data_IF_577113422574
#
_entry.id   IF_577113422574
#
_cell.length_a   1.000
_cell.length_b   1.000
_cell.length_c   1.000
_cell.angle_alpha   90.00
_cell.angle_beta   90.00
_cell.angle_gamma   90.00
#
_symmetry.space_group_name_H-M   'P 1'
#
loop_
_entity.id
_entity.type
_entity.pdbx_description
1 polymer ?
#
# COMPACT_ATOMS: atom_id res chain seq x y z
N UNK A 1 -86.06 -11.70 30.47
CA UNK A 1 -86.08 -11.17 28.91
C UNK A 1 -84.97 -10.70 28.45
N UNK A 2 -84.59 -11.59 27.96
CA UNK A 2 -83.89 -11.78 26.16
C UNK A 2 -83.53 -10.45 25.88
N UNK A 3 -82.44 -9.90 25.34
CA UNK A 3 -81.30 -10.91 24.35
C UNK A 3 -80.03 -10.56 24.52
N UNK A 4 -79.48 -11.43 23.86
CA UNK A 4 -78.00 -11.52 23.20
C UNK A 4 -77.45 -10.72 22.53
N UNK A 5 -76.09 -10.35 22.39
CA UNK A 5 -75.40 -10.30 21.31
C UNK A 5 -73.88 -9.84 21.57
N UNK A 6 -72.96 -10.88 21.47
CA UNK A 6 -71.63 -11.22 20.23
C UNK A 6 -70.65 -9.77 20.70
N UNK A 7 -69.62 -9.89 20.87
CA UNK A 7 -68.31 -10.13 20.05
C UNK A 7 -67.86 -9.01 19.31
N UNK A 8 -66.79 -8.74 19.61
CA UNK A 8 -65.40 -8.99 19.24
C UNK A 8 -64.32 -8.27 19.18
N UNK A 9 -62.95 -8.18 19.72
CA UNK A 9 -62.18 -7.43 19.95
C UNK A 9 -60.62 -6.60 18.89
N UNK A 10 -60.66 -5.36 19.61
CA UNK A 10 -59.99 -4.70 18.70
C UNK A 10 -58.52 -4.83 19.57
N UNK A 11 -57.51 -5.57 18.59
CA UNK A 11 -56.23 -5.39 18.88
C UNK A 11 -55.58 -3.78 18.29
N UNK A 12 -55.11 -2.65 18.87
CA UNK A 12 -54.91 -1.89 18.40
C UNK A 12 -53.36 -1.90 17.92
N UNK A 13 -52.99 -1.61 16.52
CA UNK A 13 -51.95 -1.72 15.56
C UNK A 13 -51.36 -0.28 15.61
N UNK A 14 -50.42 0.13 16.45
CA UNK A 14 -49.91 1.12 16.42
C UNK A 14 -48.90 1.04 15.23
N UNK A 15 -49.45 1.76 13.98
CA UNK A 15 -48.82 1.69 12.88
C UNK A 15 -48.01 3.36 13.19
N UNK A 16 -46.81 3.29 13.91
CA UNK A 16 -45.75 4.12 14.04
C UNK A 16 -45.57 4.24 12.62
N UNK A 17 -45.67 6.11 11.85
CA UNK A 17 -45.29 6.27 11.02
C UNK A 17 -43.58 7.16 10.61
N UNK A 18 -42.33 6.09 10.58
CA UNK A 18 -41.41 6.46 10.68
C UNK A 18 -41.10 7.24 9.33
N UNK A 19 -41.40 8.64 9.80
CA UNK A 19 -40.91 9.29 8.13
C UNK A 19 -39.38 9.13 7.60
N UNK A 20 -38.77 7.92 7.24
CA UNK A 20 -37.92 7.41 6.87
C UNK A 20 -37.17 8.90 5.88
N UNK A 21 -36.24 9.96 6.37
CA UNK A 21 -35.56 10.95 5.70
C UNK A 21 -34.70 9.80 4.61
N UNK A 22 -34.87 10.20 3.46
CA UNK A 22 -34.38 9.70 2.34
C UNK A 22 -32.75 9.59 2.68
N UNK A 23 -32.01 8.48 2.81
CA UNK A 23 -30.44 8.87 2.68
C UNK A 23 -30.30 8.97 1.78
N UNK A 24 -29.36 10.30 1.31
CA UNK A 24 -29.05 10.64 0.39
C UNK A 24 -28.07 9.46 -0.82
N UNK A 25 -29.05 8.95 -1.70
CA UNK A 25 -27.90 8.06 -2.41
C UNK A 25 -26.72 9.00 -2.88
N UNK A 26 -25.82 8.42 -1.91
CA UNK A 26 -24.42 8.24 -2.33
C UNK A 26 -24.49 7.91 -4.20
N UNK A 27 -23.90 9.05 -4.94
CA UNK A 27 -23.85 8.81 -6.51
C UNK A 27 -22.74 7.51 -6.63
N UNK A 28 -22.79 6.26 -6.78
CA UNK A 28 -22.69 5.15 -6.77
C UNK A 28 -21.79 5.40 -8.21
N UNK A 29 -21.52 6.50 -9.00
CA UNK A 29 -20.94 6.17 -10.55
C UNK A 29 -19.33 6.48 -10.02
N UNK A 30 -18.93 5.61 -9.32
CA UNK A 30 -17.39 5.15 -9.33
C UNK A 30 -17.36 4.74 -11.21
N UNK A 31 -16.47 5.06 -12.01
CA UNK A 31 -16.54 4.90 -13.08
C UNK A 31 -15.61 3.32 -12.82
N UNK A 32 -16.45 1.81 -13.52
CA UNK A 32 -16.48 0.61 -13.78
C UNK A 32 -15.24 0.09 -13.56
N UNK A 33 -14.24 1.34 -14.30
CA UNK A 33 -12.38 0.46 -14.34
C UNK A 33 -11.61 0.58 -13.17
N UNK A 34 -12.39 2.08 -12.11
CA UNK A 34 -11.70 2.17 -10.80
C UNK A 34 -12.01 0.79 -9.98
N UNK A 35 -11.81 -0.48 -10.40
CA UNK A 35 -12.51 -1.66 -9.70
C UNK A 35 -12.44 -1.47 -7.93
N UNK A 36 -11.16 -0.84 -7.32
CA UNK A 36 -11.60 -0.92 -6.00
C UNK A 36 -11.41 0.33 -5.24
N UNK A 37 -11.99 1.31 -5.08
CA UNK A 37 -12.15 2.37 -3.84
C UNK A 37 -11.94 1.98 -2.62
N UNK A 38 -11.66 2.86 -1.83
CA UNK A 38 -11.36 2.15 -0.04
C UNK A 38 -12.25 3.63 0.39
N UNK A 39 -12.90 3.93 1.27
CA UNK A 39 -13.34 4.88 2.13
C UNK A 39 -13.07 4.99 3.10
N UNK A 40 -12.52 3.93 3.85
CA UNK A 40 -12.29 3.32 5.52
C UNK A 40 -10.88 2.85 5.04
N UNK A 41 -9.82 2.90 6.36
CA UNK A 41 -9.04 1.77 6.52
C UNK A 41 -9.35 1.05 7.43
N UNK A 42 -8.77 -0.20 7.42
CA UNK A 42 -8.57 -1.22 8.68
C UNK A 42 -8.38 -0.82 9.80
N UNK A 43 -8.79 -1.08 11.11
CA UNK A 43 -8.20 -0.25 12.20
C UNK A 43 -7.78 -1.31 13.17
N UNK A 44 -7.80 -2.57 12.64
CA UNK A 44 -7.33 -3.72 13.52
C UNK A 44 -6.57 -4.61 12.47
N UNK A 45 -5.64 -5.69 13.00
CA UNK A 45 -4.83 -6.61 12.39
C UNK A 45 -5.37 -7.75 11.31
N UNK A 46 -6.64 -8.00 11.90
CA UNK A 46 -7.75 -9.04 11.64
C UNK A 46 -8.33 -8.66 10.04
N UNK A 47 -8.87 -6.83 10.35
CA UNK A 47 -9.42 -6.56 9.21
C UNK A 47 -8.10 -6.29 8.29
N UNK A 48 -6.96 -5.72 8.72
CA UNK A 48 -5.71 -5.69 7.25
C UNK A 48 -5.60 -7.12 7.09
N UNK A 49 -5.60 -8.20 7.67
CA UNK A 49 -4.99 -9.20 7.17
C UNK A 49 -6.43 -9.85 6.30
N UNK A 50 -7.61 -9.27 6.95
CA UNK A 50 -8.73 -10.20 5.59
C UNK A 50 -9.08 -8.85 4.39
N UNK A 51 -8.55 -7.91 4.49
CA UNK A 51 -8.30 -7.21 3.64
C UNK A 51 -7.12 -7.64 2.32
N UNK A 52 -5.91 -8.11 2.82
CA UNK A 52 -5.13 -8.50 2.06
C UNK A 52 -5.36 -9.58 1.29
N UNK A 53 -5.71 -10.76 2.37
CA UNK A 53 -6.13 -11.64 1.68
C UNK A 53 -7.32 -11.31 0.74
N UNK A 54 -8.25 -10.81 0.90
CA UNK A 54 -9.20 -10.36 -0.22
C UNK A 54 -8.43 -9.72 -1.58
N UNK A 55 -7.84 -8.88 -1.47
CA UNK A 55 -6.83 -8.51 -2.23
C UNK A 55 -5.95 -9.16 -3.28
N UNK A 56 -6.69 -9.52 -4.67
CA UNK A 56 -6.09 -10.22 -5.68
C UNK A 56 -5.35 -8.90 -6.42
N UNK A 57 -5.30 -8.07 -5.86
CA UNK A 57 -4.29 -7.50 -6.63
C UNK A 57 -2.90 -7.05 -6.24
N UNK A 58 -2.05 -8.33 -6.59
CA UNK A 58 -0.73 -8.83 -6.45
C UNK A 58 -0.14 -8.11 -7.50
N UNK A 59 0.66 -7.25 -6.82
CA UNK A 59 1.89 -5.93 -7.52
C UNK A 59 1.73 -7.14 -8.97
N UNK A 60 1.97 -6.30 -10.29
CA UNK A 60 1.80 -7.05 -11.52
C UNK A 60 3.58 -6.95 -11.66
N UNK A 61 4.10 -8.08 -12.19
CA UNK A 61 5.51 -8.21 -12.48
C UNK A 61 5.96 -7.16 -13.55
N UNK A 62 6.86 -7.02 -13.09
CA UNK A 62 8.02 -5.95 -14.90
C UNK A 62 8.70 -6.87 -15.22
N UNK A 63 8.38 -7.18 -16.73
CA UNK A 63 8.92 -8.06 -17.40
C UNK A 63 10.25 -7.72 -17.72
N UNK A 64 11.11 -8.92 -17.48
CA UNK A 64 12.83 -9.09 -17.39
C UNK A 64 12.95 -8.11 -18.86
N UNK A 65 14.36 -6.86 -18.67
CA UNK A 65 14.58 -5.77 -19.53
C UNK A 65 13.76 -4.96 -19.85
N UNK A 66 12.69 -5.06 -19.48
CA UNK A 66 11.93 -3.81 -19.56
C UNK A 66 12.75 -2.43 -18.79
N UNK A 67 12.52 -0.98 -18.66
CA UNK A 67 13.13 -0.11 -18.28
C UNK A 67 12.54 -0.37 -16.33
N UNK A 68 13.34 0.40 -15.77
CA UNK A 68 13.20 0.43 -14.28
C UNK A 68 11.79 1.10 -14.32
N UNK A 69 12.22 2.13 -14.94
CA UNK A 69 10.32 3.56 -14.88
C UNK A 69 10.53 3.40 -16.56
N UNK A 70 9.40 3.85 -16.81
CA UNK A 70 8.82 4.66 -17.92
C UNK A 70 7.99 5.87 -17.55
N UNK A 71 8.73 7.01 -16.64
CA UNK A 71 7.66 7.86 -16.38
C UNK A 71 7.09 9.08 -17.32
N UNK A 72 7.50 9.27 -18.63
CA UNK A 72 6.27 9.75 -19.26
C UNK A 72 5.33 8.88 -19.71
N UNK A 73 3.98 9.68 -20.07
CA UNK A 73 2.77 9.12 -20.41
C UNK A 73 2.89 8.29 -22.18
N UNK A 74 3.92 7.76 -22.61
CA UNK A 74 4.01 7.19 -23.67
C UNK A 74 3.40 5.69 -24.07
N UNK A 75 2.63 5.16 -23.15
CA UNK A 75 2.31 3.84 -23.48
C UNK A 75 0.91 4.20 -23.52
N UNK A 76 -0.29 3.21 -24.31
CA UNK A 76 -1.36 3.22 -23.75
C UNK A 76 -2.18 1.48 -23.53
N UNK A 77 -3.46 2.31 -23.27
CA UNK A 77 -4.19 1.19 -22.52
C UNK A 77 -5.66 1.68 -22.71
N UNK A 78 -6.56 0.46 -22.67
CA UNK A 78 -7.68 0.49 -23.23
C UNK A 78 -8.53 -0.51 -22.07
N UNK A 79 -9.64 0.59 -21.41
CA UNK A 79 -10.33 -0.20 -20.78
C UNK A 79 -11.99 -0.65 -21.21
N UNK A 80 -12.72 -1.74 -21.00
CA UNK A 80 -13.80 -1.77 -21.54
C UNK A 80 -14.75 -1.75 -20.25
N UNK A 81 -15.78 -0.78 -20.61
CA UNK A 81 -16.72 0.36 -19.37
C UNK A 81 -18.29 0.29 -20.03
N UNK A 82 -18.84 -0.18 -18.93
CA UNK A 82 -20.21 0.80 -19.27
C UNK A 82 -20.86 1.26 -18.48
N UNK A 83 -21.11 2.60 -19.22
CA UNK A 83 -21.37 3.81 -18.91
C UNK A 83 -23.31 4.07 -19.49
N UNK A 84 -24.23 4.10 -18.32
CA UNK A 84 -25.40 4.61 -18.83
C UNK A 84 -26.06 3.06 -19.51
N UNK A 85 -25.43 1.96 -19.40
CA UNK A 85 -26.15 0.43 -19.78
C UNK A 85 -25.37 0.49 -21.42
N UNK A 86 -24.82 1.54 -21.84
CA UNK A 86 -23.66 1.20 -23.14
C UNK A 86 -22.48 1.02 -22.83
N UNK A 87 -21.54 0.07 -23.46
CA UNK A 87 -20.46 -0.46 -23.96
C UNK A 87 -19.67 0.81 -24.43
N UNK A 88 -18.57 1.40 -23.71
CA UNK A 88 -17.61 2.27 -23.96
C UNK A 88 -16.10 1.72 -24.05
N UNK A 89 -15.47 2.44 -24.31
CA UNK A 89 -13.92 2.07 -24.66
C UNK A 89 -13.39 3.02 -24.27
N UNK A 90 -13.21 3.31 -23.49
CA UNK A 90 -11.88 4.16 -22.62
C UNK A 90 -10.92 3.91 -22.39
N UNK A 91 -9.82 5.37 -23.30
CA UNK A 91 -8.50 5.32 -23.50
C UNK A 91 -7.63 5.93 -22.30
N UNK A 92 -6.78 5.55 -22.52
CA UNK A 92 -6.21 5.86 -21.20
C UNK A 92 -4.10 6.11 -21.63
N UNK A 93 -3.61 7.42 -21.64
CA UNK A 93 -2.11 7.19 -21.69
C UNK A 93 -1.58 6.77 -20.38
N UNK A 94 -0.21 5.95 -20.02
CA UNK A 94 0.22 5.55 -18.71
C UNK A 94 1.78 5.88 -18.49
N UNK A 95 2.06 6.19 -17.44
CA UNK A 95 3.48 6.38 -17.44
C UNK A 95 3.45 4.93 -15.80
N UNK A 96 5.01 4.85 -15.65
CA UNK A 96 5.13 3.97 -14.62
C UNK A 96 6.41 4.69 -13.83
N UNK A 97 6.02 5.23 -12.59
CA UNK A 97 7.08 5.72 -11.77
C UNK A 97 6.91 5.07 -10.86
N UNK A 98 8.71 4.91 -10.63
CA UNK A 98 8.88 4.49 -8.79
C UNK A 98 8.63 5.03 -7.65
N UNK A 99 7.55 4.42 -6.57
CA UNK A 99 7.09 4.85 -5.47
C UNK A 99 8.54 4.46 -4.28
N UNK A 100 8.58 3.38 -4.12
CA UNK A 100 9.74 3.07 -2.83
C UNK A 100 10.52 2.01 -3.44
N UNK A 101 11.70 1.79 -2.80
CA UNK A 101 12.25 0.54 -2.62
C UNK A 101 12.68 -0.17 -1.66
N UNK A 102 12.75 -1.98 -1.79
CA UNK A 102 13.51 -2.55 -0.29
C UNK A 102 15.13 -3.14 -0.73
N UNK A 103 15.80 -2.74 -0.19
CA UNK A 103 16.90 -3.45 0.13
C UNK A 103 17.25 -4.86 1.04
N UNK A 104 17.68 -5.69 0.46
CA UNK A 104 17.81 -7.20 1.52
C UNK A 104 19.00 -7.60 1.55
N UNK A 105 19.64 -7.61 2.87
CA UNK A 105 20.73 -7.94 3.05
C UNK A 105 20.56 -9.86 3.97
N UNK A 106 21.70 -10.19 4.64
CA UNK A 106 22.06 -11.24 5.26
C UNK A 106 22.94 -10.72 6.08
N UNK A 107 22.49 -10.85 7.79
CA UNK A 107 23.40 -10.31 8.76
C UNK A 107 24.95 -11.11 8.60
N UNK A 108 26.05 -10.96 9.36
CA UNK A 108 27.21 -11.87 8.74
C UNK A 108 27.23 -13.03 9.77
N UNK A 109 26.23 -12.68 11.14
CA UNK A 109 26.02 -13.75 11.59
C UNK A 109 25.46 -14.89 11.12
N UNK A 110 23.95 -14.79 10.27
CA UNK A 110 23.26 -15.29 9.69
C UNK A 110 24.27 -16.09 8.30
N UNK A 111 24.73 -15.56 8.22
CA UNK A 111 25.69 -15.85 6.93
C UNK A 111 25.95 -17.10 7.20
N UNK A 112 26.26 -17.27 8.17
CA UNK A 112 27.30 -18.63 9.20
C UNK A 112 26.93 -19.44 8.77
N UNK A 113 24.94 -19.63 8.87
CA UNK A 113 24.50 -20.60 8.64
C UNK A 113 23.51 -20.95 7.41
N UNK A 114 23.80 -20.27 6.57
CA UNK A 114 23.75 -20.51 5.04
C UNK A 114 24.28 -22.02 4.42
N UNK A 115 24.01 -22.41 3.50
CA UNK A 115 24.22 -23.78 3.10
C UNK A 115 25.58 -23.58 2.41
N UNK A 116 26.26 -24.22 2.66
CA UNK A 116 27.72 -24.08 2.22
C UNK A 116 27.87 -24.19 0.60
N UNK A 117 27.29 -24.72 -0.26
CA UNK A 117 27.06 -24.81 -1.74
C UNK A 117 26.29 -24.03 -2.21
N UNK A 118 25.28 -23.39 -1.74
CA UNK A 118 25.12 -22.47 -2.01
C UNK A 118 24.71 -20.78 -1.77
N UNK A 119 25.41 -21.15 -0.97
CA UNK A 119 25.49 -19.38 -0.02
C UNK A 119 25.75 -18.09 -1.33
N UNK A 120 26.72 -18.78 -1.74
CA UNK A 120 27.44 -17.68 -2.43
C UNK A 120 26.63 -17.41 -3.93
N UNK A 121 25.22 -18.19 -4.10
CA UNK A 121 24.06 -17.75 -5.55
C UNK A 121 23.06 -17.21 -4.46
N UNK A 122 22.73 -17.52 -3.01
CA UNK A 122 21.87 -16.68 -2.49
C UNK A 122 21.96 -15.12 -2.09
N UNK A 123 23.43 -15.11 -1.60
CA UNK A 123 23.84 -13.29 -1.14
C UNK A 123 24.24 -12.75 -2.47
N UNK A 124 24.98 -13.32 -3.85
CA UNK A 124 25.09 -12.74 -5.08
C UNK A 124 23.53 -12.03 -5.15
N UNK A 125 22.38 -12.67 -5.00
CA UNK A 125 21.00 -12.40 -5.34
C UNK A 125 20.69 -11.21 -4.10
N UNK A 126 20.68 -11.62 -2.78
CA UNK A 126 20.02 -10.66 -2.11
C UNK A 126 21.05 -9.30 -1.76
N UNK A 127 22.47 -9.23 -2.27
CA UNK A 127 23.23 -8.15 -1.92
C UNK A 127 23.47 -7.41 -3.41
N UNK A 128 23.14 -8.20 -4.66
CA UNK A 128 22.99 -7.53 -5.81
C UNK A 128 21.80 -6.90 -6.43
N UNK A 129 20.70 -6.80 -5.53
CA UNK A 129 19.10 -6.53 -6.12
C UNK A 129 18.59 -5.88 -5.42
N UNK A 130 17.42 -4.90 -5.67
CA UNK A 130 16.97 -4.37 -4.67
C UNK A 130 15.32 -4.79 -5.62
N UNK A 131 14.52 -4.39 -4.52
CA UNK A 131 12.63 -4.44 -5.34
C UNK A 131 12.53 -3.13 -5.33
N UNK A 132 12.12 -2.99 -6.38
CA UNK A 132 10.84 -1.59 -6.49
C UNK A 132 9.92 -1.82 -6.69
N UNK A 133 8.86 -0.92 -6.48
CA UNK A 133 7.49 -1.23 -6.31
C UNK A 133 6.95 0.65 -6.82
N UNK A 134 6.35 0.35 -7.97
CA UNK A 134 6.17 1.51 -8.91
C UNK A 134 4.83 1.18 -8.99
N UNK A 135 4.09 2.75 -9.34
CA UNK A 135 2.82 3.35 -9.40
C UNK A 135 2.54 3.70 -11.13
N UNK A 136 1.52 3.26 -11.28
CA UNK A 136 1.04 3.73 -12.51
C UNK A 136 -0.30 4.87 -12.86
N UNK A 137 0.09 6.24 -12.80
CA UNK A 137 -0.86 7.01 -12.71
C UNK A 137 -1.12 7.22 -14.24
N UNK A 138 -2.41 7.27 -14.68
CA UNK A 138 -3.32 7.10 -16.60
C UNK A 138 -3.58 8.70 -16.40
N UNK A 139 -3.63 8.74 -17.67
CA UNK A 139 -3.95 10.14 -18.29
C UNK A 139 -5.54 9.87 -19.24
N UNK A 140 -6.37 10.57 -18.79
CA UNK A 140 -7.32 10.22 -20.16
C UNK A 140 -7.47 11.00 -21.29
N UNK A 141 -7.81 10.52 -22.06
CA UNK A 141 -7.23 11.44 -24.05
C UNK A 141 -8.33 12.37 -23.58
N UNK A 142 -9.52 11.96 -23.36
CA UNK A 142 -10.74 12.64 -22.99
C UNK A 142 -10.70 14.25 -22.51
N UNK A 143 -9.78 13.67 -21.27
CA UNK A 143 -10.15 14.87 -20.21
C UNK A 143 -9.34 15.56 -19.89
N UNK A 144 -7.95 14.81 -20.54
CA UNK A 144 -6.47 14.97 -19.84
C UNK A 144 -6.34 14.99 -18.28
N UNK A 145 -7.28 14.40 -17.61
CA UNK A 145 -7.17 13.95 -16.21
C UNK A 145 -6.29 13.24 -16.00
N UNK A 146 -5.48 13.41 -14.93
CA UNK A 146 -4.72 11.98 -14.35
C UNK A 146 -4.81 11.83 -13.01
N UNK A 147 -4.94 10.22 -12.91
CA UNK A 147 -5.72 9.85 -11.40
C UNK A 147 -4.62 8.48 -11.51
N UNK A 148 -4.38 7.88 -10.56
CA UNK A 148 -4.11 6.25 -10.49
C UNK A 148 -3.91 5.59 -10.38
N UNK A 149 -3.64 4.20 -10.60
CA UNK A 149 -4.15 3.04 -11.22
C UNK A 149 -3.67 2.42 -9.80
N UNK A 150 -4.72 1.57 -9.21
CA UNK A 150 -5.14 1.17 -8.27
C UNK A 150 -4.37 -0.22 -7.78
N UNK A 151 -3.33 -0.78 -9.07
CA UNK A 151 -2.66 -2.14 -8.82
C UNK A 151 -1.35 -1.48 -8.68
N UNK A 152 -0.20 -1.86 -7.70
CA UNK A 152 1.18 -1.62 -8.05
C UNK A 152 2.04 -2.16 -8.84
N UNK A 153 3.16 -1.92 -9.19
CA UNK A 153 3.98 -3.04 -10.20
C UNK A 153 4.99 -3.44 -9.42
N UNK A 154 5.82 -4.46 -9.54
CA UNK A 154 6.73 -4.76 -8.86
C UNK A 154 8.10 -5.24 -10.14
N UNK A 155 9.45 -4.60 -9.61
CA UNK A 155 9.99 -5.17 -10.67
C UNK A 155 11.58 -5.71 -9.64
N UNK A 156 12.22 -6.39 -10.11
CA UNK A 156 13.52 -6.20 -8.89
C UNK A 156 14.77 -5.44 -9.97
N UNK A 157 15.28 -4.71 -9.93
CA UNK A 157 16.62 -3.89 -10.15
C UNK A 157 17.64 -4.47 -9.84
N UNK A 158 18.67 -4.22 -10.52
CA UNK A 158 20.17 -4.49 -9.67
C UNK A 158 20.83 -3.12 -9.58
N UNK A 159 22.09 -3.03 -8.24
CA UNK A 159 22.19 -2.12 -8.00
C UNK A 159 23.42 -1.51 -8.89
N UNK A 160 23.18 0.05 -9.67
CA UNK A 160 24.14 0.32 -10.91
C UNK A 160 23.76 -0.10 -12.10
N UNK A 161 22.61 -0.95 -12.05
CA UNK A 161 22.26 -1.46 -13.87
C UNK A 161 21.15 -0.66 -14.11
N UNK A 162 21.40 -0.71 -15.22
CA UNK A 162 19.70 -0.39 -15.82
C UNK A 162 18.46 -1.65 -16.15
N UNK A 163 17.43 -1.68 -15.86
CA UNK A 163 16.32 -2.75 -16.45
C UNK A 163 16.18 -3.20 -15.42
N UNK A 164 14.69 -4.02 -15.52
CA UNK A 164 14.31 -5.15 -14.82
C UNK A 164 15.26 -6.34 -15.24
N UNK A 165 15.16 -7.36 -13.88
CA UNK A 165 16.23 -8.48 -13.46
C UNK A 165 14.76 -9.38 -13.31
N UNK A 166 15.30 -10.74 -13.77
CA UNK A 166 14.40 -12.13 -13.58
C UNK A 166 13.52 -12.22 -12.13
N UNK A 167 12.81 -12.80 -11.95
CA UNK A 167 11.95 -12.73 -10.20
C UNK A 167 12.53 -14.13 -10.00
N UNK A 168 13.38 -14.46 -9.04
CA UNK A 168 13.99 -15.63 -8.16
C UNK A 168 13.05 -15.86 -7.62
N UNK A 169 12.51 -17.16 -7.35
CA UNK A 169 11.52 -17.71 -6.30
C UNK A 169 11.49 -16.73 -4.95
N UNK A 170 13.23 -16.90 -4.28
CA UNK A 170 12.94 -15.95 -3.23
C UNK A 170 12.62 -14.36 -3.42
N UNK A 171 12.10 -14.08 -4.56
CA UNK A 171 12.23 -12.30 -4.54
C UNK A 171 10.60 -12.17 -5.10
N UNK A 172 10.47 -13.34 -5.37
CA UNK A 172 8.98 -13.25 -6.21
C UNK A 172 8.09 -13.34 -5.39
N UNK A 173 8.20 -14.28 -3.92
CA UNK A 173 7.52 -14.35 -2.76
C UNK A 173 7.15 -12.66 -2.24
N UNK A 174 8.54 -11.91 -1.96
CA UNK A 174 8.73 -11.01 -1.39
C UNK A 174 7.65 -9.60 -1.92
N UNK A 175 7.13 -10.08 -3.35
CA UNK A 175 7.07 -9.44 -4.49
C UNK A 175 5.24 -9.74 -4.14
N UNK A 176 5.31 -10.94 -3.96
CA UNK A 176 3.99 -11.57 -3.57
C UNK A 176 3.06 -10.89 -2.00
N UNK A 177 3.84 -10.76 -1.02
CA UNK A 177 3.25 -10.04 -0.03
C UNK A 177 3.11 -8.72 -0.44
N UNK A 178 3.49 -7.57 -1.26
CA UNK A 178 3.45 -6.42 -1.05
C UNK A 178 1.31 -6.56 -2.56
N UNK A 179 0.42 -5.66 -1.83
CA UNK A 179 -0.76 -5.73 -2.81
C UNK A 179 -1.05 -4.58 -2.40
N UNK A 180 -1.59 -4.18 -3.65
CA UNK A 180 -2.77 -3.08 -4.06
C UNK A 180 -3.83 -3.26 -3.14
N UNK A 181 -4.08 -2.32 -1.81
CA UNK A 181 -5.65 -2.15 -1.59
C UNK A 181 -6.24 -1.12 -2.19
N UNK A 182 -5.95 -0.41 -3.05
CA UNK A 182 -7.04 0.35 -3.40
C UNK A 182 -6.65 1.77 -3.78
N UNK A 183 -7.61 2.63 -3.73
CA UNK A 183 -7.23 4.10 -4.18
C UNK A 183 -8.29 4.48 -3.35
N UNK A 184 -7.43 5.38 -2.00
CA UNK A 184 -8.38 6.28 -1.00
C UNK A 184 -8.92 7.19 -1.56
N UNK A 185 -10.72 7.32 -1.22
CA UNK A 185 -11.33 8.26 -1.32
C UNK A 185 -12.15 8.64 -0.22
N UNK A 186 -11.89 10.11 0.18
CA UNK A 186 -12.74 10.03 1.52
C UNK A 186 -14.28 9.67 1.12
N UNK A 187 -14.63 9.53 2.64
CA UNK A 187 -16.61 9.54 2.58
C UNK A 187 -17.05 11.08 2.08
N UNK A 188 -18.15 10.59 1.61
CA UNK A 188 -18.74 12.07 1.17
C UNK A 188 -18.20 12.95 -0.10
N UNK A 189 -17.11 12.64 -0.57
CA UNK A 189 -16.49 13.28 -1.98
C UNK A 189 -16.51 12.56 -2.53
N UNK A 190 -16.88 13.54 -3.88
CA UNK A 190 -17.37 13.25 -5.27
C UNK A 190 -15.93 12.57 -5.66
N UNK A 191 -16.56 11.75 -6.45
CA UNK A 191 -15.22 10.95 -7.36
C UNK A 191 -14.60 11.61 -8.41
N UNK A 192 -13.67 12.49 -8.12
CA UNK A 192 -13.19 13.15 -9.48
C UNK A 192 -11.65 12.53 -9.69
N UNK A 193 -10.93 12.64 -10.36
CA UNK A 193 -9.73 12.24 -11.02
C UNK A 193 -8.48 12.98 -9.50
N UNK A 194 -8.67 14.21 -9.17
CA UNK A 194 -8.00 14.45 -7.81
C UNK A 194 -8.32 13.67 -6.72
N UNK A 195 -9.17 12.94 -6.46
CA UNK A 195 -9.81 12.09 -5.35
C UNK A 195 -9.16 11.23 -5.68
N UNK A 196 -8.74 10.56 -6.96
CA UNK A 196 -8.39 9.34 -7.03
C UNK A 196 -6.63 9.46 -6.82
N UNK A 197 -6.29 10.06 -6.94
CA UNK A 197 -4.84 10.09 -6.60
C UNK A 197 -3.97 10.05 -5.28
N UNK A 198 -4.72 8.93 -4.15
CA UNK A 198 -3.97 8.66 -3.16
C UNK A 198 -4.01 7.02 -3.18
N UNK A 199 -3.28 6.19 -4.00
CA UNK A 199 -2.97 4.90 -3.82
C UNK A 199 -2.35 4.24 -2.22
N UNK A 200 -3.14 3.23 -1.88
CA UNK A 200 -3.14 2.49 -1.00
C UNK A 200 -2.49 1.12 -0.85
N UNK A 201 -1.41 0.52 -0.20
CA UNK A 201 -1.10 -0.58 -0.68
C UNK A 201 -0.49 -1.28 0.91
N UNK A 202 -0.42 -2.65 1.05
CA UNK A 202 -0.26 -3.41 2.25
C UNK A 202 0.81 -4.51 1.74
N UNK A 203 1.82 -4.40 3.24
CA UNK A 203 2.96 -5.33 3.16
C UNK A 203 2.67 -6.14 4.19
N UNK A 204 2.76 -7.69 3.69
CA UNK A 204 2.44 -8.54 4.48
C UNK A 204 3.89 -9.82 4.97
N UNK A 205 4.42 -9.13 6.15
CA UNK A 205 6.18 -9.82 6.63
C UNK A 205 6.00 -10.87 8.00
N UNK A 206 6.87 -11.71 7.70
CA UNK A 206 6.76 -12.36 9.09
C UNK A 206 8.37 -11.78 9.33
N UNK A 207 8.18 -11.28 10.72
CA UNK A 207 9.47 -10.31 11.27
C UNK A 207 10.05 -11.27 12.93
N UNK A 208 10.95 -10.76 13.32
CA UNK A 208 11.07 -11.78 14.46
C UNK A 208 10.82 -11.00 15.80
N UNK A 209 10.16 -11.37 16.52
CA UNK A 209 9.43 -10.66 17.93
C UNK A 209 10.68 -9.87 18.60
N UNK A 210 10.30 -8.99 18.72
CA UNK A 210 11.40 -7.63 19.66
C UNK A 210 12.35 -8.39 20.53
N UNK A 211 11.27 -9.06 21.51
CA UNK A 211 11.78 -9.36 22.30
C UNK A 211 12.81 -10.51 22.68
N UNK A 212 13.15 -11.17 21.49
CA UNK A 212 13.67 -12.23 21.37
C UNK A 212 14.87 -12.03 19.93
N UNK A 213 14.61 -10.79 19.31
CA UNK A 213 15.11 -10.97 17.99
C UNK A 213 16.60 -11.75 17.74
N UNK A 214 17.37 -11.42 19.02
CA UNK A 214 18.73 -11.78 18.97
C UNK A 214 18.98 -13.53 19.03
N UNK A 215 17.56 -14.52 19.19
CA UNK A 215 17.52 -15.45 19.89
C UNK A 215 18.39 -16.42 18.85
N UNK A 216 18.89 -17.75 19.15
CA UNK A 216 19.06 -18.51 17.72
C UNK A 216 18.03 -18.84 16.85
N UNK A 217 16.80 -19.08 17.60
CA UNK A 217 15.25 -19.53 16.87
C UNK A 217 14.48 -18.08 17.43
N UNK A 218 14.01 -17.30 16.86
CA UNK A 218 13.06 -15.60 17.36
C UNK A 218 11.95 -16.38 16.88
N UNK A 219 11.04 -16.29 18.09
CA UNK A 219 9.69 -16.40 17.50
C UNK A 219 9.18 -15.51 16.64
N UNK A 220 8.81 -16.32 15.83
CA UNK A 220 8.22 -15.00 14.39
C UNK A 220 6.99 -14.62 14.22
N UNK A 221 6.75 -13.34 14.54
CA UNK A 221 5.23 -12.73 14.39
C UNK A 221 4.86 -12.25 13.10
N UNK A 222 3.21 -12.26 12.37
CA UNK A 222 2.87 -11.63 10.93
C UNK A 222 3.39 -9.98 11.34
N UNK A 223 3.30 -9.28 10.24
CA UNK A 223 3.39 -7.36 10.29
C UNK A 223 2.98 -7.05 9.12
N UNK A 224 2.01 -6.16 9.05
CA UNK A 224 1.74 -5.69 8.46
C UNK A 224 1.85 -4.19 8.19
N UNK A 225 2.46 -3.72 7.16
CA UNK A 225 2.76 -2.55 7.23
C UNK A 225 2.19 -1.40 5.63
N UNK A 226 1.67 -0.22 6.13
CA UNK A 226 1.26 0.54 4.78
C UNK A 226 1.83 0.74 4.21
N UNK A 227 1.44 1.08 2.91
CA UNK A 227 2.04 1.57 1.77
C UNK A 227 1.05 3.17 1.30
N UNK A 228 1.35 4.44 1.46
CA UNK A 228 -0.19 5.03 1.09
C UNK A 228 0.92 6.23 -0.04
N UNK A 229 0.84 6.34 -1.49
CA UNK A 229 1.44 6.98 -2.32
C UNK A 229 0.16 7.96 -2.82
N UNK A 230 0.50 9.49 -2.33
CA UNK A 230 -0.53 10.52 -2.93
C UNK A 230 0.63 10.94 -4.17
N UNK A 231 -0.48 11.62 -5.18
CA UNK A 231 0.21 12.07 -6.40
C UNK A 231 0.28 13.73 -6.53
N UNK A 232 0.60 14.26 -6.46
CA UNK A 232 0.44 15.59 -6.79
C UNK A 232 0.94 16.11 -8.46
N UNK A 233 0.04 16.64 -8.95
CA UNK A 233 -0.10 16.72 -10.63
C UNK A 233 -0.23 18.44 -10.83
N UNK A 234 0.65 18.92 -11.94
CA UNK A 234 1.44 19.67 -12.42
C UNK A 234 1.35 20.20 -14.16
N UNK A 235 0.21 19.86 -14.54
CA UNK A 235 0.12 19.97 -16.37
C UNK A 235 0.22 18.19 -16.18
N UNK A 236 1.13 18.16 -17.04
CA UNK A 236 1.23 16.57 -17.21
C UNK A 236 2.51 16.25 -16.39
N UNK A 237 3.26 17.01 -15.24
CA UNK A 237 4.26 16.15 -14.55
C UNK A 237 3.28 15.50 -13.29
N UNK A 238 3.87 14.56 -12.88
CA UNK A 238 3.60 13.94 -11.32
C UNK A 238 4.45 13.68 -10.69
N UNK A 239 4.48 14.28 -9.66
CA UNK A 239 5.37 13.60 -8.75
C UNK A 239 4.35 12.82 -7.94
N UNK A 240 5.14 12.21 -7.70
CA UNK A 240 4.52 10.68 -5.98
C UNK A 240 5.39 11.05 -4.91
N UNK A 241 4.86 11.16 -3.70
CA UNK A 241 4.80 11.19 -2.70
C UNK A 241 4.59 10.16 -1.54
N UNK A 242 5.43 9.01 -0.94
CA UNK A 242 5.18 8.15 -0.50
C UNK A 242 5.79 8.06 0.84
N UNK A 243 4.77 7.21 1.58
CA UNK A 243 4.47 7.14 2.93
C UNK A 243 4.61 6.21 3.17
N UNK A 244 5.10 5.30 4.40
CA UNK A 244 5.01 3.93 4.98
C UNK A 244 5.00 4.55 6.50
N UNK A 245 4.02 2.68 6.57
CA UNK A 245 4.16 2.67 8.36
C UNK A 245 4.81 1.58 9.01
N UNK A 246 5.36 1.78 10.05
CA UNK A 246 6.06 0.93 10.98
C UNK A 246 5.27 -0.29 11.19
N UNK A 247 6.03 -1.50 11.57
CA UNK A 247 5.48 -2.60 11.70
C UNK A 247 4.19 -2.27 13.13
N UNK A 248 3.97 -1.76 13.71
CA UNK A 248 3.23 -1.56 14.99
C UNK A 248 2.06 -0.58 14.06
N UNK A 249 2.38 0.34 13.19
CA UNK A 249 1.84 1.29 12.22
C UNK A 249 1.50 2.90 13.34
N UNK A 250 2.14 2.51 14.61
CA UNK A 250 2.56 3.76 15.24
C UNK A 250 3.13 5.16 14.97
N UNK A 251 3.54 4.71 13.56
CA UNK A 251 4.41 5.73 12.81
C UNK A 251 4.20 6.01 11.50
N UNK A 252 4.26 6.87 10.99
CA UNK A 252 4.38 7.61 9.28
C UNK A 252 5.43 8.06 9.05
N UNK A 253 6.25 7.17 8.21
CA UNK A 253 7.48 7.41 7.23
C UNK A 253 7.01 8.17 6.57
N UNK A 254 7.49 9.70 5.94
CA UNK A 254 7.78 10.33 4.61
C UNK A 254 8.91 10.06 3.94
N UNK A 255 8.99 8.97 3.10
CA UNK A 255 10.01 8.69 2.50
C UNK A 255 10.61 9.69 1.10
N UNK A 256 12.35 10.10 1.23
CA UNK A 256 12.54 10.42 0.02
C UNK A 256 11.49 10.26 -1.26
N UNK A 257 12.10 11.25 -2.22
CA UNK A 257 11.59 11.09 -3.63
C UNK A 257 12.57 9.64 -4.37
N UNK A 258 11.67 8.78 -4.91
CA UNK A 258 12.29 7.37 -5.56
C UNK A 258 13.44 7.81 -6.59
N UNK A 259 14.09 7.61 -5.50
CA UNK A 259 15.15 7.12 -7.28
C UNK A 259 15.81 5.99 -7.75
N UNK A 260 16.51 5.07 -8.12
CA UNK A 260 16.76 3.89 -8.56
C UNK A 260 18.19 3.45 -7.54
N UNK A 261 18.22 2.72 -6.18
CA UNK A 261 20.09 3.07 -5.48
C UNK A 261 20.52 2.29 -6.13
N UNK A 262 21.86 2.59 -5.93
CA UNK A 262 23.26 2.77 -6.47
C UNK A 262 23.59 1.29 -5.40
N UNK A 263 23.29 1.28 -3.90
CA UNK A 263 23.69 0.53 -3.32
C UNK A 263 22.28 -0.12 -2.36
N UNK A 264 22.56 -0.87 -1.10
CA UNK A 264 21.87 -1.25 -0.19
C UNK A 264 21.32 -0.10 0.59
N UNK A 265 22.43 0.49 1.19
CA UNK A 265 22.47 1.82 1.79
C UNK A 265 21.41 2.87 1.69
N UNK A 266 21.40 2.72 -0.08
CA UNK A 266 20.42 3.93 -0.55
C UNK A 266 18.98 3.79 -0.04
N UNK A 267 18.94 2.66 -0.12
CA UNK A 267 17.22 1.81 -0.33
C UNK A 267 16.28 2.71 0.40
N UNK A 268 15.23 2.52 0.61
CA UNK A 268 14.28 3.23 1.35
C UNK A 268 13.82 2.26 2.36
N UNK A 269 13.87 1.45 2.87
CA UNK A 269 13.61 0.38 3.29
C UNK A 269 14.77 -1.02 3.32
N UNK A 270 15.52 -0.97 4.23
CA UNK A 270 16.59 -1.71 4.24
C UNK A 270 16.33 -2.90 5.48
N UNK A 271 15.77 -4.05 4.54
CA UNK A 271 15.49 -5.34 5.54
C UNK A 271 16.60 -6.45 5.50
N UNK A 272 16.93 -6.57 6.46
CA UNK A 272 17.85 -7.82 7.09
C UNK A 272 17.29 -8.68 7.31
N UNK A 273 16.97 -9.85 6.40
CA UNK A 273 16.34 -11.29 6.57
C UNK A 273 17.36 -12.34 7.32
N UNK A 274 16.42 -12.99 8.02
CA UNK A 274 16.92 -14.24 8.40
C UNK A 274 15.84 -15.84 7.58
N UNK A 275 17.11 -16.59 7.20
CA UNK A 275 16.28 -17.90 6.37
C UNK A 275 16.09 -18.68 7.63
N UNK A 276 14.49 -18.85 7.50
CA UNK A 276 14.04 -20.13 8.83
C UNK A 276 13.57 -21.29 8.19
N UNK A 277 13.70 -21.22 6.83
CA UNK A 277 13.63 -23.08 6.42
C UNK A 277 14.22 -23.03 4.82
N UNK A 278 14.85 -24.30 4.73
CA UNK A 278 15.31 -24.49 3.60
C UNK A 278 14.56 -25.85 2.66
N UNK A 279 14.19 -25.61 1.18
CA UNK A 279 13.82 -26.51 0.84
C UNK A 279 14.80 -27.92 0.10
N UNK A 280 14.39 -28.82 -0.47
CA UNK A 280 14.92 -29.95 -0.81
C UNK A 280 16.54 -30.32 -0.70
N UNK A 281 17.42 -30.91 -0.38
CA UNK A 281 18.51 -31.42 0.32
C UNK A 281 19.01 -29.94 0.42
N UNK A 282 18.26 -29.05 1.68
CA UNK A 282 18.46 -27.62 2.69
C UNK A 282 19.16 -26.55 1.14
N UNK A 283 19.61 -26.54 -0.10
CA UNK A 283 20.01 -25.89 -0.97
C UNK A 283 19.40 -24.74 -0.86
N UNK A 284 18.05 -24.04 -1.35
CA UNK A 284 17.58 -22.91 -1.83
C UNK A 284 16.54 -22.76 -0.31
N UNK A 285 16.62 -21.15 -0.25
CA UNK A 285 15.37 -20.94 0.87
C UNK A 285 14.13 -21.14 0.78
N UNK A 286 13.25 -21.63 1.59
CA UNK A 286 11.83 -21.81 1.26
C UNK A 286 11.10 -20.88 2.26
N UNK A 287 11.42 -20.50 3.26
CA UNK A 287 11.10 -18.98 4.51
C UNK A 287 12.05 -18.74 4.39
N UNK A 288 11.11 -17.07 4.74
CA UNK A 288 12.46 -15.67 5.27
C UNK A 288 11.28 -15.25 6.54
N UNK A 289 11.76 -14.47 7.05
CA UNK A 289 11.58 -13.63 8.08
C UNK A 289 12.63 -12.09 7.88
N UNK A 290 11.80 -11.05 8.41
CA UNK A 290 12.92 -9.54 8.60
C UNK A 290 13.14 -10.01 9.89
N UNK A 291 14.60 -9.78 10.29
CA UNK A 291 15.01 -9.61 11.31
C UNK A 291 14.87 -7.79 11.98
N UNK A 292 15.65 -7.58 11.59
CA UNK A 292 15.37 -6.21 11.66
C UNK A 292 15.12 -5.08 10.68
N UNK A 293 14.25 -3.75 10.41
CA UNK A 293 14.13 -3.14 8.93
C UNK A 293 14.71 -1.77 9.75
N UNK A 294 15.21 -1.24 8.66
CA UNK A 294 15.82 0.35 8.90
C UNK A 294 14.88 0.55 7.45
N UNK A 295 13.95 1.85 7.85
CA UNK A 295 13.62 2.86 6.59
C UNK A 295 14.34 4.51 6.86
N UNK A 296 14.85 4.78 5.30
CA UNK A 296 15.32 5.92 5.24
C UNK A 296 14.23 7.04 4.82
N UNK A 297 13.76 7.72 6.07
CA UNK A 297 13.03 8.87 5.77
C UNK A 297 13.57 9.60 5.69
N UNK A 298 13.01 10.68 5.30
CA UNK A 298 13.16 12.47 5.15
C UNK A 298 12.25 12.95 6.36
N UNK A 299 10.64 12.39 7.06
CA UNK A 299 10.16 13.02 7.71
C UNK A 299 9.46 11.99 8.66
N UNK A 300 9.41 11.85 10.33
CA UNK A 300 8.62 10.85 10.71
C UNK A 300 7.45 11.25 11.66
N UNK A 301 6.35 10.82 11.40
CA UNK A 301 5.42 11.79 12.79
C UNK A 301 4.74 10.30 13.08
N UNK A 302 4.44 10.74 14.18
CA UNK A 302 3.87 9.95 15.36
C UNK A 302 2.43 9.68 15.25
N UNK A 303 1.47 8.55 14.69
CA UNK A 303 0.03 8.81 14.38
C UNK A 303 -0.94 9.17 15.65
N UNK A 304 -0.32 9.23 16.76
CA UNK A 304 -1.23 9.86 17.66
C UNK A 304 -1.13 11.64 17.94
N UNK A 305 0.25 11.97 16.94
CA UNK A 305 0.30 13.40 16.91
C UNK A 305 -0.65 13.93 15.78
N UNK A 306 -0.32 12.96 14.48
CA UNK A 306 -1.55 13.13 13.80
C UNK A 306 -2.97 13.03 14.08
N UNK A 307 -3.62 12.66 14.75
CA UNK A 307 -4.94 12.32 15.21
C UNK A 307 -4.83 13.56 16.07
N UNK A 308 -4.30 14.36 17.21
CA UNK A 308 -4.16 15.25 17.29
C UNK A 308 -4.60 17.09 16.78
N UNK A 309 -3.61 16.18 15.66
CA UNK A 309 -3.82 17.75 14.53
C UNK A 309 -4.91 17.69 13.39
N UNK A 310 -5.39 16.15 13.49
CA UNK A 310 -6.59 16.35 12.44
C UNK A 310 -7.80 16.97 13.78
N UNK A 311 -7.64 16.78 14.98
CA UNK A 311 -9.18 16.92 15.81
C UNK A 311 -8.92 18.43 16.29
N UNK A 312 -7.53 19.17 16.14
CA UNK A 312 -6.97 20.66 16.27
C UNK A 312 -7.38 21.16 15.14
N UNK A 313 -7.67 20.62 13.70
CA UNK A 313 -8.27 21.67 12.37
C UNK A 313 -9.73 21.62 12.61
N UNK A 314 -10.20 20.36 13.71
CA UNK A 314 -12.17 20.66 13.72
C UNK A 314 -12.38 19.19 12.65
N UNK A 315 -11.69 18.35 12.05
CA UNK A 315 -11.82 17.00 11.22
C UNK A 315 -12.72 16.29 11.93
N UNK A 316 -13.35 15.98 11.60
CA UNK A 316 -14.17 14.43 12.09
C UNK A 316 -13.47 13.27 11.96
N UNK A 317 -13.92 12.11 12.98
CA UNK A 317 -12.69 11.18 12.50
C UNK A 317 -11.30 11.25 12.90
N UNK A 318 -10.57 10.17 12.82
CA UNK A 318 -9.18 10.37 13.08
C UNK A 318 -8.19 10.85 11.92
N UNK A 319 -6.70 10.64 11.77
CA UNK A 319 -5.57 10.87 10.79
C UNK A 319 -6.34 9.84 9.77
N UNK A 320 -6.26 8.78 9.62
CA UNK A 320 -6.91 8.08 8.49
C UNK A 320 -8.29 7.98 7.89
N UNK A 321 -8.93 8.72 8.80
CA UNK A 321 -10.67 8.78 8.16
C UNK A 321 -10.13 10.45 7.38
N UNK A 322 -9.01 11.08 7.38
CA UNK A 322 -8.53 12.31 6.99
C UNK A 322 -7.10 12.32 6.63
N UNK A 323 -6.84 10.59 5.39
CA UNK A 323 -5.49 10.77 5.34
C UNK A 323 -4.90 11.40 4.59
N UNK A 324 -6.16 11.88 2.91
CA UNK A 324 -5.71 12.60 2.25
C UNK A 324 -5.29 13.80 2.16
N UNK A 325 -5.83 14.44 3.02
CA UNK A 325 -6.17 16.23 3.28
C UNK A 325 -4.75 16.19 4.64
N UNK A 326 -4.50 15.36 5.51
CA UNK A 326 -3.06 14.95 6.19
C UNK A 326 -1.93 14.81 5.26
N UNK A 327 -1.98 13.78 4.48
CA UNK A 327 -1.28 13.49 3.40
C UNK A 327 -0.54 14.89 2.61
N UNK A 328 -1.46 15.48 2.12
CA UNK A 328 -1.36 16.86 1.52
C UNK A 328 -0.57 18.13 2.19
N UNK A 329 -1.12 17.78 3.77
CA UNK A 329 -0.33 18.92 5.02
C UNK A 329 0.61 18.33 5.10
N UNK A 330 1.38 17.38 5.35
CA UNK A 330 2.90 16.78 5.18
C UNK A 330 3.00 17.50 4.23
N UNK A 331 2.85 17.27 3.12
CA UNK A 331 3.50 17.50 1.62
C UNK A 331 3.80 18.82 1.88
N UNK A 332 2.94 19.75 2.44
CA UNK A 332 3.12 21.19 2.04
C UNK A 332 3.51 21.64 3.29
N UNK A 333 4.18 21.06 3.99
CA UNK A 333 5.11 21.58 5.23
C UNK A 333 4.25 22.08 6.60
N UNK A 334 3.36 22.07 6.23
CA UNK A 334 2.08 22.37 7.26
C UNK A 334 2.15 21.20 9.20
N UNK A 335 2.57 20.64 9.04
CA UNK A 335 2.97 19.62 10.06
C UNK A 335 4.57 19.21 10.04
N UNK A 336 5.03 19.54 11.10
CA UNK A 336 6.16 19.72 11.75
C UNK A 336 6.69 17.89 12.10
N UNK A 337 7.79 17.74 11.67
CA UNK A 337 7.60 16.39 12.49
C UNK A 337 8.33 16.42 13.28
N UNK A 338 7.99 15.10 13.92
CA UNK A 338 8.74 15.06 15.78
C UNK A 338 10.62 15.17 15.61
N UNK A 339 11.06 16.13 16.13
CA UNK A 339 12.28 15.70 16.26
C UNK A 339 12.67 14.37 16.36
N UNK A 340 13.13 13.33 15.38
CA UNK A 340 13.91 12.60 15.52
C UNK A 340 15.03 12.25 16.70
N UNK A 341 15.05 12.30 17.53
CA UNK A 341 15.58 11.64 18.53
C UNK A 341 16.64 11.19 18.31
N UNK A 342 17.69 12.28 17.61
CA UNK A 342 18.93 12.19 16.71
C UNK A 342 20.30 10.92 17.56
N UNK A 343 20.82 10.60 16.57
CA UNK A 343 22.07 10.18 16.79
C UNK A 343 22.39 8.99 17.91
N UNK A 344 22.04 8.14 17.83
CA UNK A 344 23.00 6.94 18.21
C UNK A 344 24.10 6.54 16.96
N UNK A 345 24.52 6.50 16.30
CA UNK A 345 25.82 6.33 15.28
C UNK A 345 26.33 5.65 16.20
#
# INVERSE_FOLDING_TARGET
MTYRNHLLGFAVILCGTLTFAARPTEATDAPKWIAQLIRKLPDSEAEVEAIWEKSRNASIQVTVGEPLQAPDFSQQTDYDVTVAGKKQQLKFDFARIGALNFGLAVSEADQAHLPAVSKGKIMERVDGNYISIQIRPHRDQQTGAIYLYYKPFAAIGAYGLPGAQEFSPLMEDSVADFRGVGLFVKRGTPITAEALRTFVGVNKTMITDEANSDAPQPKLVKNFEFTFVRARVAGDHVALHTFVTDGHRTRLHYLQPYEPPPAFTDCDVQSVLLFTDYSVAKQSPSAKAIRHAKIRDRAMFPVADLDKWASGKGWSGDALDNLTELLDAIIDGQLSPTPSAAGGQ
#
